data_IF_551678940331
#
_entry.id   IF_551678940331
#
_cell.length_a   1.000
_cell.length_b   1.000
_cell.length_c   1.000
_cell.angle_alpha   90.00
_cell.angle_beta   90.00
_cell.angle_gamma   90.00
#
_symmetry.space_group_name_H-M   'P 1'
#
loop_
_entity.id
_entity.type
_entity.pdbx_description
1 polymer ?
#
# COMPACT_ATOMS: atom_id res chain seq x y z
N UNK A 1 9.29 16.57 -8.24
CA UNK A 1 7.78 16.43 -7.18
C UNK A 1 7.39 14.72 -7.94
N UNK A 2 7.19 15.33 -9.50
CA UNK A 2 6.62 14.20 -10.38
C UNK A 2 6.86 12.54 -10.56
N UNK A 3 7.99 12.56 -10.34
CA UNK A 3 8.24 11.27 -10.08
C UNK A 3 8.28 10.25 -8.81
N UNK A 4 8.20 11.29 -7.88
CA UNK A 4 7.91 10.86 -6.79
C UNK A 4 6.12 10.88 -6.56
N UNK A 5 5.23 11.74 -7.28
CA UNK A 5 4.15 11.34 -7.32
C UNK A 5 4.08 10.20 -8.05
N UNK A 6 4.01 9.78 -9.09
CA UNK A 6 3.93 8.64 -9.87
C UNK A 6 4.16 7.32 -9.32
N UNK A 7 5.48 7.51 -8.03
CA UNK A 7 5.96 6.34 -7.04
C UNK A 7 4.60 5.92 -6.18
N UNK A 8 4.33 7.22 -5.45
CA UNK A 8 3.33 7.52 -4.47
C UNK A 8 1.80 6.76 -5.16
N UNK A 9 1.56 7.27 -6.43
CA UNK A 9 0.70 6.17 -7.22
C UNK A 9 0.76 4.89 -7.60
N UNK A 10 1.55 4.85 -7.90
CA UNK A 10 2.17 2.97 -8.18
C UNK A 10 2.11 1.86 -6.61
N UNK A 11 2.56 2.57 -5.68
CA UNK A 11 2.41 2.30 -3.99
C UNK A 11 1.03 2.24 -4.20
N UNK A 12 0.37 3.41 -3.80
CA UNK A 12 -1.51 3.41 -3.76
C UNK A 12 -1.97 2.30 -4.35
N UNK A 13 -2.04 2.19 -5.71
CA UNK A 13 -2.78 0.96 -6.07
C UNK A 13 -2.57 -0.20 -6.04
N UNK A 14 -0.70 -0.57 -5.36
CA UNK A 14 -0.57 -1.49 -5.06
C UNK A 14 -1.58 -2.09 -3.76
N UNK A 15 -1.59 -0.92 -2.72
CA UNK A 15 -1.95 -1.29 -1.61
C UNK A 15 -3.42 -1.57 -1.95
N UNK A 16 -4.22 -0.62 -2.72
CA UNK A 16 -5.71 -1.13 -3.55
C UNK A 16 -6.18 -2.59 -3.66
N UNK A 17 -4.73 -3.18 -4.45
CA UNK A 17 -5.01 -4.50 -5.04
C UNK A 17 -4.90 -5.63 -3.74
N UNK A 18 -3.82 -5.17 -2.82
CA UNK A 18 -3.96 -5.93 -1.37
C UNK A 18 -4.85 -6.03 -1.00
N UNK A 19 -5.67 -4.94 -0.53
CA UNK A 19 -6.75 -4.85 0.01
C UNK A 19 -7.79 -5.81 -0.39
N UNK A 20 -8.07 -5.52 -1.97
CA UNK A 20 -9.06 -6.62 -2.69
C UNK A 20 -8.60 -7.65 -2.57
N UNK A 21 -7.33 -8.02 -2.41
CA UNK A 21 -7.09 -9.12 -2.17
C UNK A 21 -6.91 -10.05 -1.23
N UNK A 22 -6.91 -9.50 -0.05
CA UNK A 22 -7.55 -9.49 0.96
C UNK A 22 -9.20 -9.99 1.43
N UNK A 23 -9.71 -8.88 0.77
CA UNK A 23 -11.17 -9.60 0.58
C UNK A 23 -11.49 -10.65 0.04
N UNK A 24 -10.76 -11.02 -1.00
CA UNK A 24 -10.77 -12.69 -2.05
C UNK A 24 -10.44 -13.31 -1.19
N UNK A 25 -9.83 -13.42 -0.01
CA UNK A 25 -9.24 -14.73 0.94
C UNK A 25 -10.40 -15.58 0.92
N UNK A 26 -10.95 -15.13 1.14
CA UNK A 26 -12.61 -15.97 1.44
C UNK A 26 -12.84 -17.03 0.41
N UNK A 27 -12.81 -16.71 -0.45
CA UNK A 27 -12.66 -17.92 -1.80
C UNK A 27 -11.79 -18.83 -1.99
N UNK A 28 -10.67 -18.80 -1.32
CA UNK A 28 -9.93 -19.90 -1.27
C UNK A 28 -9.74 -21.20 -0.27
N UNK A 29 -9.85 -22.07 -0.37
CA UNK A 29 -10.71 -23.41 -0.01
C UNK A 29 -9.45 -23.36 1.73
N UNK A 30 -9.73 -23.41 3.09
CA UNK A 30 -9.46 -23.14 4.09
C UNK A 30 -7.90 -23.95 4.38
N UNK A 31 -8.06 -25.25 3.56
CA UNK A 31 -6.73 -26.02 3.82
C UNK A 31 -5.70 -25.86 3.14
N UNK A 32 -5.73 -24.86 2.11
CA UNK A 32 -5.02 -24.33 1.12
C UNK A 32 -4.27 -22.59 1.77
N UNK A 33 -4.91 -22.17 2.66
CA UNK A 33 -4.52 -20.47 3.01
C UNK A 33 -3.73 -21.28 4.22
N UNK A 34 -4.16 -22.46 4.77
CA UNK A 34 -3.07 -22.92 5.89
C UNK A 34 -1.83 -23.52 5.41
N UNK A 35 -2.49 -24.22 4.50
CA UNK A 35 -0.95 -24.81 4.18
C UNK A 35 0.51 -23.88 3.83
N UNK A 36 0.27 -22.76 3.07
CA UNK A 36 1.05 -21.73 2.52
C UNK A 36 1.10 -20.59 3.79
N UNK A 37 0.37 -20.43 4.52
CA UNK A 37 -0.01 -19.39 6.08
C UNK A 37 -0.28 -17.87 5.08
N UNK A 38 -1.45 -18.91 4.58
CA UNK A 38 -1.58 -17.05 3.11
C UNK A 38 -2.14 -15.87 4.62
N UNK A 39 -3.13 -16.47 5.28
CA UNK A 39 -3.79 -15.42 5.65
C UNK A 39 -2.76 -14.48 6.39
N UNK A 40 -2.03 -15.18 7.32
CA UNK A 40 -0.55 -13.73 7.99
C UNK A 40 0.06 -13.16 6.83
N UNK A 41 0.39 -14.02 5.52
CA UNK A 41 1.64 -13.51 4.93
C UNK A 41 0.67 -12.02 4.23
N UNK A 42 -1.05 -11.87 3.99
CA UNK A 42 -1.64 -11.10 3.30
C UNK A 42 -1.88 -10.32 4.50
N UNK A 43 -2.13 -10.50 5.71
CA UNK A 43 -2.29 -9.51 7.16
C UNK A 43 -1.30 -8.67 6.90
N UNK A 44 -0.10 -9.48 7.02
CA UNK A 44 1.50 -8.46 7.13
C UNK A 44 1.50 -7.80 5.76
N UNK A 45 1.63 -8.18 4.54
CA UNK A 45 1.44 -7.29 3.32
C UNK A 45 0.57 -5.89 3.64
N UNK A 46 -0.66 -6.14 3.72
CA UNK A 46 -1.86 -5.28 3.53
C UNK A 46 -1.11 -4.06 4.99
N UNK A 47 -0.71 -4.31 6.69
CA UNK A 47 -0.32 -3.57 7.33
C UNK A 47 0.92 -2.83 6.67
N UNK A 48 1.66 -3.56 5.88
CA UNK A 48 3.23 -2.60 5.77
C UNK A 48 3.23 -1.96 4.70
N UNK A 49 1.96 -2.44 3.52
CA UNK A 49 1.50 -1.22 2.16
C UNK A 49 0.71 -0.44 2.66
N UNK A 50 -0.03 -0.27 3.37
CA UNK A 50 -1.08 0.77 4.02
C UNK A 50 0.04 1.62 4.90
N UNK A 51 0.98 0.94 5.61
CA UNK A 51 1.67 1.95 6.66
C UNK A 51 2.55 2.79 5.51
N UNK A 52 3.30 1.86 4.86
CA UNK A 52 4.41 2.72 3.23
C UNK A 52 3.33 3.59 2.65
N UNK A 53 1.97 3.35 2.07
CA UNK A 53 1.46 4.39 1.60
C UNK A 53 1.20 5.62 2.49
N UNK A 54 0.83 5.65 3.10
CA UNK A 54 0.85 6.46 4.28
C UNK A 54 1.75 7.33 4.31
N UNK A 55 2.95 7.18 4.70
CA UNK A 55 3.98 7.48 4.86
C UNK A 55 4.54 8.27 3.68
N UNK A 56 4.31 7.59 2.60
CA UNK A 56 4.85 8.11 1.03
C UNK A 56 3.96 9.65 0.91
N UNK A 57 3.04 9.13 0.94
CA UNK A 57 2.06 10.77 0.96
C UNK A 57 1.83 11.49 1.82
N UNK A 58 2.16 11.47 3.33
CA UNK A 58 2.58 12.84 4.29
C UNK A 58 4.13 13.30 3.53
N UNK A 59 5.18 12.28 3.10
CA UNK A 59 6.02 12.55 2.52
C UNK A 59 6.24 13.92 1.49
N UNK A 60 5.22 13.42 0.07
CA UNK A 60 4.64 14.24 -0.38
C UNK A 60 4.20 15.73 -0.22
N UNK A 61 3.12 15.16 0.35
CA UNK A 61 2.05 16.91 1.25
C UNK A 61 3.29 17.86 1.70
N UNK A 62 3.99 17.21 2.47
CA UNK A 62 4.83 18.09 3.24
C UNK A 62 5.66 18.78 2.22
N UNK A 63 6.74 18.07 1.38
CA UNK A 63 7.42 18.88 0.41
C UNK A 63 6.37 19.67 -0.71
N UNK A 64 5.05 19.38 -0.67
CA UNK A 64 4.41 19.83 -1.95
C UNK A 64 3.79 21.18 -1.17
N UNK A 65 3.37 20.87 0.13
CA UNK A 65 2.95 22.41 1.13
C UNK A 65 4.30 23.44 1.50
N UNK A 66 5.56 23.24 1.52
CA UNK A 66 6.61 23.70 1.99
C UNK A 66 7.77 23.99 0.64
N UNK A 67 6.82 23.70 -0.34
CA UNK A 67 7.56 24.23 -1.59
C UNK A 67 8.12 25.32 -1.38
N UNK A 68 9.62 25.77 -1.15
CA UNK A 68 9.78 26.85 -1.07
C UNK A 68 9.06 27.92 -2.26
N UNK A 69 8.43 29.00 -1.87
CA UNK A 69 7.73 30.04 -2.71
C UNK A 69 8.98 30.52 -2.99
N UNK A 70 9.41 30.68 -4.57
CA UNK A 70 10.52 30.58 -5.34
C UNK A 70 10.23 32.17 -5.48
N UNK A 71 10.71 33.11 -4.78
CA UNK A 71 10.52 34.37 -5.88
C UNK A 71 11.77 34.57 -6.73
#
# INVERSE_FOLDING_TARGET
MDKFLFVNIVISALNIFIIVYAYSLVFFPKKWRKKINQDTLVGLALIFFTMTTMFAWIIYFYFEIFKPLGY
#
